data_IF_724533982294
#
_entry.id   IF_724533982294
#
_cell.length_a   1.000
_cell.length_b   1.000
_cell.length_c   1.000
_cell.angle_alpha   90.00
_cell.angle_beta   90.00
_cell.angle_gamma   90.00
#
_symmetry.space_group_name_H-M   'P 1'
#
loop_
_entity.id
_entity.type
_entity.pdbx_description
1 polymer ?
#
# COMPACT_ATOMS: atom_id res chain seq x y z
N UNK A 1 3.65 13.81 6.97
CA UNK A 1 2.69 12.56 7.00
C UNK A 1 3.51 11.05 6.85
N UNK A 2 3.40 10.06 7.56
CA UNK A 2 4.26 9.35 7.89
C UNK A 2 3.32 8.13 6.62
N UNK A 3 4.73 7.41 5.65
CA UNK A 3 4.26 6.11 5.05
C UNK A 3 4.09 4.95 5.74
N UNK A 4 2.94 4.61 5.09
CA UNK A 4 2.58 3.03 5.86
C UNK A 4 3.00 1.89 4.84
N UNK A 5 1.98 1.90 3.83
CA UNK A 5 2.07 0.63 2.87
C UNK A 5 1.97 1.31 1.49
N UNK A 6 3.02 1.42 0.20
CA UNK A 6 2.75 1.83 -0.72
C UNK A 6 1.70 0.96 -1.51
N UNK A 7 1.22 1.56 -2.87
CA UNK A 7 -0.16 0.91 -3.76
C UNK A 7 0.90 0.64 -4.80
N UNK A 8 1.01 -0.82 -4.67
CA UNK A 8 2.03 -1.50 -6.16
C UNK A 8 1.45 -1.46 -6.92
N UNK A 9 2.08 -0.98 -8.38
CA UNK A 9 1.78 -1.68 -9.95
C UNK A 9 3.23 -2.43 -10.30
N UNK A 10 3.11 -3.46 -10.40
CA UNK A 10 4.58 -3.55 -10.94
C UNK A 10 4.87 -3.26 -12.12
N UNK A 11 6.37 -3.07 -12.63
CA UNK A 11 6.17 -3.67 -14.14
C UNK A 11 6.31 -4.60 -14.68
N UNK A 12 5.41 -4.83 -15.98
CA UNK A 12 5.39 -5.98 -16.72
C UNK A 12 6.63 -6.64 -16.71
N UNK A 13 8.07 -6.21 -16.56
CA UNK A 13 9.38 -6.98 -16.63
C UNK A 13 9.89 -7.71 -15.89
N UNK A 14 8.92 -6.87 -14.77
CA UNK A 14 9.31 -7.93 -13.07
C UNK A 14 8.18 -8.95 -12.41
N UNK A 15 7.17 -8.66 -13.10
CA UNK A 15 6.15 -9.60 -12.28
C UNK A 15 5.13 -10.40 -13.71
N UNK A 16 5.51 -11.53 -13.40
CA UNK A 16 4.25 -12.41 -14.23
C UNK A 16 3.08 -12.35 -13.87
N UNK A 17 2.78 -12.79 -12.56
CA UNK A 17 1.64 -12.92 -11.35
C UNK A 17 1.14 -11.82 -11.38
N UNK A 18 0.22 -10.65 -12.19
CA UNK A 18 -0.27 -9.75 -11.96
C UNK A 18 -1.54 -9.70 -10.85
N UNK A 19 -1.79 -10.52 -10.79
CA UNK A 19 -3.23 -11.29 -9.44
C UNK A 19 -2.64 -11.19 -7.93
N UNK A 20 -1.27 -11.03 -7.92
CA UNK A 20 -0.63 -10.64 -6.65
C UNK A 20 -0.69 -9.20 -6.60
N UNK A 21 -1.37 -8.39 -7.04
CA UNK A 21 -1.54 -6.82 -7.28
C UNK A 21 -2.67 -6.60 -7.29
N UNK A 22 -3.20 -6.91 -8.33
CA UNK A 22 -4.45 -6.39 -8.80
C UNK A 22 -5.22 -7.35 -9.95
N UNK A 23 -6.35 -6.98 -9.63
CA UNK A 23 -7.58 -7.44 -10.80
C UNK A 23 -8.23 -6.44 -11.96
N UNK A 24 -7.80 -6.73 -12.79
CA UNK A 24 -8.73 -5.77 -13.46
C UNK A 24 -10.19 -6.12 -14.39
N UNK A 25 -11.21 -5.68 -14.81
CA UNK A 25 -12.44 -5.89 -15.11
C UNK A 25 -12.94 -4.73 -15.96
N UNK A 26 -13.01 -4.76 -17.26
CA UNK A 26 -13.39 -3.92 -18.09
C UNK A 26 -12.15 -2.52 -17.68
N UNK A 27 -13.33 -1.58 -17.40
CA UNK A 27 -11.97 -0.07 -17.70
C UNK A 27 -11.52 -0.25 -15.67
N UNK A 28 -12.39 -0.82 -14.92
CA UNK A 28 -12.31 -1.06 -13.31
C UNK A 28 -11.02 -1.61 -13.26
N UNK A 29 -10.22 -1.19 -12.31
CA UNK A 29 -8.79 -1.89 -11.63
C UNK A 29 -8.86 -1.88 -10.29
N UNK A 30 -8.98 -3.46 -9.70
CA UNK A 30 -8.97 -2.91 -8.16
C UNK A 30 -7.47 -3.29 -7.92
N UNK A 31 -7.09 -2.79 -6.98
CA UNK A 31 -5.95 -2.94 -6.41
C UNK A 31 -6.07 -3.73 -5.19
N UNK A 32 -6.02 -4.99 -5.21
CA UNK A 32 -6.66 -5.89 -4.61
C UNK A 32 -6.01 -7.52 -4.14
N UNK A 33 -4.55 -6.84 -5.21
CA UNK A 33 -3.77 -8.53 -5.10
C UNK A 33 -3.04 -8.57 -2.88
N UNK A 34 -2.35 -9.30 -3.33
CA UNK A 34 -2.08 -9.52 -1.77
C UNK A 34 -1.24 -8.96 -1.25
N UNK A 35 -0.20 -8.03 -2.34
CA UNK A 35 0.31 -7.02 -1.71
C UNK A 35 0.12 -5.56 -1.60
N UNK A 36 -1.11 -5.29 -1.87
CA UNK A 36 -1.84 -4.30 -2.20
C UNK A 36 -2.74 -3.95 -1.22
N UNK A 37 -3.15 -4.92 -0.62
CA UNK A 37 -4.49 -4.93 0.68
C UNK A 37 -3.82 -4.52 2.08
N UNK A 38 -4.48 -3.35 2.72
CA UNK A 38 -4.19 -2.94 3.63
C UNK A 38 -4.82 -3.40 4.87
N UNK A 39 -4.31 -4.20 5.59
CA UNK A 39 -5.32 -4.98 6.54
C UNK A 39 -5.56 -4.31 7.67
N UNK A 40 -6.94 -4.03 8.60
CA UNK A 40 -7.19 -3.50 9.40
C UNK A 40 -7.00 -4.17 10.45
N UNK A 41 -7.26 -4.51 11.03
CA UNK A 41 -7.04 -5.74 12.29
C UNK A 41 -5.63 -5.89 12.56
N UNK A 42 -4.97 -6.21 11.55
CA UNK A 42 -3.69 -6.10 11.70
C UNK A 42 -2.62 -4.75 12.35
N UNK A 43 -3.49 -3.45 11.45
CA UNK A 43 -2.69 -2.64 12.09
C UNK A 43 -3.35 -2.32 13.04
N UNK A 44 -4.82 -1.85 13.98
CA UNK A 44 -4.72 -1.58 15.01
C UNK A 44 -4.94 -2.36 16.19
N UNK A 45 -4.31 -4.06 16.09
CA UNK A 45 -3.42 -4.46 16.89
C UNK A 45 -2.02 -4.25 17.06
N UNK A 46 -1.11 -3.51 16.68
CA UNK A 46 -0.24 -3.28 16.52
C UNK A 46 0.36 -2.01 16.25
N UNK A 47 -0.64 -1.05 15.95
CA UNK A 47 -0.21 0.67 15.84
C UNK A 47 -1.22 1.32 16.47
N UNK A 48 -0.67 2.39 17.02
CA UNK A 48 -1.76 3.16 17.68
C UNK A 48 -2.45 4.37 16.45
N UNK A 49 -2.48 3.72 15.45
CA UNK A 49 -3.09 4.66 13.95
C UNK A 49 -4.32 5.11 13.90
N UNK A 50 -4.67 6.11 14.67
CA UNK A 50 -6.12 6.44 14.32
C UNK A 50 -6.97 7.09 13.46
N UNK A 51 -5.87 8.09 12.12
CA UNK A 51 -6.14 8.42 11.31
C UNK A 51 -5.72 7.87 9.79
N UNK A 52 -6.03 7.38 9.13
CA UNK A 52 -5.49 6.95 7.65
C UNK A 52 -6.04 8.00 6.35
N UNK A 53 -5.28 8.46 5.53
CA UNK A 53 -5.38 8.63 4.16
C UNK A 53 -4.60 7.63 3.24
N UNK A 54 -5.48 8.24 2.02
CA UNK A 54 -4.22 7.68 0.98
C UNK A 54 -3.93 8.92 -0.05
N UNK A 55 -2.16 9.13 -0.05
CA UNK A 55 -1.87 10.34 -1.06
C UNK A 55 -1.20 9.30 -2.40
N UNK A 56 -2.03 9.61 -3.20
CA UNK A 56 -1.93 9.07 -4.66
C UNK A 56 -1.76 10.26 -5.54
N UNK A 57 -0.68 9.88 -6.53
CA UNK A 57 -0.19 10.80 -7.70
C UNK A 57 -0.95 10.15 -9.02
N UNK A 58 -1.55 11.02 -9.77
CA UNK A 58 -2.45 9.99 -10.85
C UNK A 58 -2.75 10.27 -12.07
N UNK A 59 -2.68 10.09 -13.30
CA UNK A 59 -2.83 10.32 -14.61
C UNK A 59 -3.22 8.97 -15.63
N UNK A 60 -4.56 9.60 -16.56
CA UNK A 60 -5.52 8.55 -17.15
C UNK A 60 -6.25 7.58 -16.68
N UNK A 61 -6.55 8.23 -15.07
CA UNK A 61 -7.96 7.73 -14.37
C UNK A 61 -8.98 8.45 -14.24
N UNK A 62 -10.13 8.74 -14.37
CA UNK A 62 -11.21 9.28 -13.97
C UNK A 62 -11.71 9.50 -12.83
N UNK A 63 -11.70 8.10 -12.01
CA UNK A 63 -12.52 7.93 -10.42
C UNK A 63 -11.60 6.97 -9.95
N UNK A 64 -11.56 7.54 -8.36
CA UNK A 64 -10.78 6.48 -7.59
C UNK A 64 -11.60 5.84 -6.70
N UNK A 65 -12.31 4.92 -6.46
CA UNK A 65 -13.22 4.30 -5.87
C UNK A 65 -11.98 3.35 -4.57
N UNK A 66 -12.35 4.18 -2.84
CA UNK A 66 -12.06 3.28 -1.62
C UNK A 66 -13.10 2.24 -1.38
N UNK A 67 -12.52 0.90 -1.70
CA UNK A 67 -13.61 -0.47 -0.97
C UNK A 67 -12.65 -1.13 -0.07
N UNK A 68 -13.70 -1.46 0.83
CA UNK A 68 -13.57 -2.30 2.05
C UNK A 68 -14.44 -3.86 1.84
N UNK A 69 -13.50 -4.81 1.84
CA UNK A 69 -14.06 -6.49 1.81
C UNK A 69 -15.63 -6.54 0.44
N UNK A 70 -15.24 -5.75 -0.62
CA UNK A 70 -15.41 -5.79 -1.54
C UNK A 70 -16.58 -4.73 -1.90
N UNK A 71 -16.94 -3.65 -0.73
CA UNK A 71 -17.72 -2.64 -0.78
C UNK A 71 -17.25 -1.45 -0.91
N UNK A 72 -17.99 -0.74 -2.25
CA UNK A 72 -17.37 0.61 -2.59
C UNK A 72 -17.69 1.79 -1.14
N UNK A 73 -16.77 2.11 -0.10
CA UNK A 73 -17.44 2.96 0.69
C UNK A 73 -16.97 4.70 0.49
N UNK A 74 -15.70 4.94 -0.44
CA UNK A 74 -15.78 5.64 -1.03
C UNK A 74 -15.51 6.05 -2.16
N UNK A 75 -15.62 6.96 -3.06
CA UNK A 75 -15.60 7.85 -4.37
C UNK A 75 -15.35 8.85 -4.84
N UNK A 76 -13.78 9.51 -5.07
CA UNK A 76 -13.50 10.32 -5.85
C UNK A 76 -13.27 10.62 -6.95
N UNK A 77 -13.87 11.51 -7.67
CA UNK A 77 -13.76 12.31 -9.13
C UNK A 77 -12.33 12.12 -9.70
N UNK A 78 -11.85 12.08 -10.46
CA UNK A 78 -10.24 12.44 -10.92
C UNK A 78 -10.42 13.63 -12.03
N UNK A 79 -9.15 14.19 -12.07
CA UNK A 79 -8.87 14.54 -13.22
C UNK A 79 -7.79 13.82 -14.42
N UNK A 80 -8.51 13.36 -15.34
CA UNK A 80 -7.90 12.05 -15.91
C UNK A 80 -6.52 13.05 -17.26
N UNK A 81 -6.37 13.97 -17.47
CA UNK A 81 -5.34 14.48 -18.38
C UNK A 81 -4.19 14.69 -18.07
N UNK A 82 -3.73 15.19 -16.94
CA UNK A 82 -2.44 15.58 -16.11
C UNK A 82 -2.20 14.61 -14.95
N UNK A 83 -1.01 14.65 -14.61
CA UNK A 83 -0.43 14.13 -13.62
C UNK A 83 -1.18 15.07 -12.54
N UNK A 84 -1.98 14.44 -11.22
CA UNK A 84 -2.29 15.34 -10.17
C UNK A 84 -2.55 14.33 -8.87
N UNK A 85 -1.91 15.28 -7.67
CA UNK A 85 -2.13 14.80 -6.71
C UNK A 85 -3.09 14.93 -5.72
N UNK A 86 -3.50 13.52 -5.19
CA UNK A 86 -4.71 13.36 -4.28
C UNK A 86 -4.33 13.32 -2.82
N UNK A 87 -5.17 14.18 -1.83
CA UNK A 87 -5.25 13.46 -0.30
C UNK A 87 -6.29 12.94 0.03
N UNK A 88 -7.05 11.96 0.30
CA UNK A 88 -8.27 11.14 0.05
C UNK A 88 -8.02 10.61 1.81
N UNK A 89 -8.99 11.48 2.65
CA UNK A 89 -9.15 10.70 3.75
C UNK A 89 -10.22 9.46 3.58
N UNK A 90 -9.85 8.66 4.53
CA UNK A 90 -10.35 7.37 4.85
C UNK A 90 -10.85 6.67 5.87
N UNK A 91 -12.30 6.27 6.29
CA UNK A 91 -13.21 6.38 6.98
C UNK A 91 -12.12 4.98 8.22
N UNK A 92 -11.30 5.29 8.55
CA UNK A 92 -10.78 4.01 8.97
C UNK A 92 -11.30 3.77 10.39
N UNK A 93 -11.53 4.70 10.91
CA UNK A 93 -11.79 4.59 12.66
C UNK A 93 -13.55 3.85 12.81
N UNK A 94 -14.22 4.26 11.80
CA UNK A 94 -15.57 2.93 11.36
C UNK A 94 -14.94 1.45 11.44
N UNK A 95 -14.03 1.00 10.94
CA UNK A 95 -13.84 -0.68 10.84
C UNK A 95 -12.83 -0.78 11.55
N UNK A 96 -13.40 -2.28 12.68
CA UNK A 96 -12.21 -2.72 12.80
C UNK A 96 -11.73 -4.10 12.87
N UNK A 97 -11.78 -4.68 11.18
CA UNK A 97 -11.60 -5.75 10.92
C UNK A 97 -11.10 -4.85 9.55
N UNK A 98 -11.02 -6.69 8.80
CA UNK A 98 -11.21 -6.52 7.06
C UNK A 98 -9.98 -5.81 6.04
N UNK A 99 -9.93 -5.93 5.15
CA UNK A 99 -9.03 -5.38 4.56
C UNK A 99 -9.73 -3.79 3.36
N UNK A 100 -8.98 -3.33 2.83
CA UNK A 100 -9.15 -1.84 2.60
C UNK A 100 -8.20 -1.97 0.60
N UNK A 101 -8.24 -1.63 -0.09
CA UNK A 101 -8.07 -1.47 -1.23
C UNK A 101 -8.61 -0.22 -2.26
N UNK A 102 -7.60 0.23 -3.17
CA UNK A 102 -7.95 1.41 -4.44
C UNK A 102 -8.38 0.38 -5.31
N UNK A 103 -9.53 0.84 -6.03
CA UNK A 103 -10.14 0.54 -7.22
C UNK A 103 -9.69 1.97 -8.14
N UNK A 104 -9.58 1.87 -9.43
CA UNK A 104 -9.20 2.78 -10.12
C UNK A 104 -9.99 2.69 -11.20
N UNK A 105 -10.75 3.80 -12.44
CA UNK A 105 -11.51 3.50 -13.53
C UNK A 105 -10.38 4.39 -14.40
N UNK A 106 -10.30 3.61 -15.40
CA UNK A 106 -9.78 3.94 -16.54
C UNK A 106 -10.24 5.27 -17.28
N UNK A 107 -9.59 6.57 -18.09
CA UNK A 107 -10.25 7.16 -18.55
C UNK A 107 -9.46 6.34 -20.08
N UNK A 108 -10.33 6.39 -21.12
CA UNK A 108 -10.01 4.78 -22.39
C UNK A 108 -9.54 6.45 -23.38
N UNK A 109 -9.68 8.06 -22.89
CA UNK A 109 -9.19 8.78 -23.73
C UNK A 109 -8.31 9.23 -23.69
N UNK A 110 -7.40 9.12 -22.24
CA UNK A 110 -5.95 9.39 -21.80
C UNK A 110 -5.37 8.67 -22.43
N UNK A 111 -4.23 9.34 -23.53
CA UNK A 111 -3.08 8.49 -23.95
C UNK A 111 -2.03 7.86 -22.89
N UNK A 112 -1.56 8.61 -21.93
CA UNK A 112 -1.03 8.36 -20.41
C UNK A 112 -1.48 7.68 -19.58
N UNK A 113 -1.08 6.72 -19.07
CA UNK A 113 -1.33 6.16 -17.60
C UNK A 113 -0.55 5.92 -16.39
N UNK A 114 -0.41 6.85 -15.31
CA UNK A 114 0.31 6.47 -14.06
C UNK A 114 -0.32 6.54 -12.82
N UNK A 115 0.24 5.62 -12.00
CA UNK A 115 -0.05 5.63 -10.61
C UNK A 115 0.75 5.67 -9.44
N UNK A 116 1.03 6.35 -8.47
CA UNK A 116 2.36 6.51 -7.40
C UNK A 116 1.35 6.90 -6.13
N UNK A 117 1.20 5.71 -5.42
CA UNK A 117 0.54 5.82 -3.64
C UNK A 117 0.84 5.49 -3.24
N UNK A 118 0.08 5.63 -1.51
CA UNK A 118 0.64 5.37 -0.50
C UNK A 118 -0.31 5.30 0.41
N UNK A 119 -0.71 4.38 1.09
CA UNK A 119 -1.74 5.20 2.68
C UNK A 119 -0.64 5.67 3.51
N UNK A 120 -0.91 6.56 4.10
CA UNK A 120 -0.02 7.37 4.95
C UNK A 120 -1.21 7.56 6.48
N UNK A 121 -0.65 7.98 7.25
CA UNK A 121 -0.90 8.76 8.37
C UNK A 121 -0.14 9.80 9.31
N UNK A 122 -1.14 10.96 9.69
CA UNK A 122 -0.76 11.91 10.08
C UNK A 122 0.79 11.50 11.88
N UNK A 123 1.65 12.76 11.41
CA UNK A 123 2.73 12.57 13.02
C UNK A 123 1.66 12.17 14.05
N UNK A 124 1.88 11.42 14.66
CA UNK A 124 1.55 10.98 15.78
C UNK A 124 2.64 11.32 17.39
N UNK A 125 1.93 12.06 18.02
CA UNK A 125 3.13 12.11 19.29
C UNK A 125 2.73 10.72 19.89
N UNK A 126 4.13 10.17 19.29
CA UNK A 126 4.82 8.48 19.19
C UNK A 126 6.20 8.64 20.12
N UNK A 127 5.79 7.42 21.24
CA UNK A 127 6.74 7.48 22.34
C UNK A 127 6.96 5.62 22.17
N UNK A 128 8.71 5.86 21.09
CA UNK A 128 9.01 3.92 20.60
C UNK A 128 8.19 3.35 22.04
N UNK A 129 7.50 2.05 21.48
CA UNK A 129 8.04 1.08 22.15
C UNK A 129 9.37 0.16 22.31
N UNK A 130 10.31 -0.43 23.35
CA UNK A 130 11.19 -1.09 23.07
C UNK A 130 10.56 -2.88 22.78
N UNK A 131 10.68 -3.21 21.26
CA UNK A 131 9.94 -4.64 21.00
C UNK A 131 10.88 -5.35 20.87
N UNK A 132 10.91 -6.19 21.73
CA UNK A 132 11.87 -7.57 20.81
C UNK A 132 11.30 -8.46 19.69
N UNK A 133 12.45 -8.09 18.60
CA UNK A 133 11.95 -8.30 17.66
C UNK A 133 12.63 -9.70 17.11
N UNK A 134 11.65 -10.85 16.94
CA UNK A 134 11.87 -12.06 16.18
C UNK A 134 11.87 -12.07 15.01
N UNK A 135 13.33 -12.33 14.16
CA UNK A 135 13.34 -12.33 12.98
C UNK A 135 13.89 -14.32 12.04
N UNK A 136 12.58 -14.49 11.93
CA UNK A 136 12.96 -16.14 11.26
C UNK A 136 13.25 -16.03 9.77
N UNK A 137 14.02 -16.95 9.43
CA UNK A 137 14.55 -16.56 7.89
C UNK A 137 14.62 -18.09 7.33
N UNK A 138 13.66 -18.60 6.46
CA UNK A 138 13.66 -19.80 5.48
C UNK A 138 14.26 -19.58 4.69
N UNK A 139 15.30 -20.64 4.96
CA UNK A 139 16.22 -20.86 3.41
C UNK A 139 16.14 -22.34 3.03
N UNK A 140 16.49 -22.59 1.87
CA UNK A 140 16.72 -24.25 1.14
C UNK A 140 17.75 -23.61 0.08
N UNK A 141 19.25 -24.09 0.20
CA UNK A 141 20.45 -23.78 -0.59
C UNK A 141 20.93 -23.00 -1.01
N UNK A 142 20.49 -21.88 0.04
CA UNK A 142 20.31 -20.11 -0.31
C UNK A 142 21.61 -19.81 0.51
N UNK A 143 22.36 -20.22 1.05
CA UNK A 143 22.77 -19.93 2.02
C UNK A 143 24.05 -18.44 1.98
N UNK A 144 24.47 -18.08 0.67
CA UNK A 144 25.58 -16.87 0.79
C UNK A 144 24.74 -15.54 0.45
N UNK A 145 23.10 -15.91 0.10
CA UNK A 145 21.94 -15.26 0.16
C UNK A 145 21.32 -14.34 1.54
N UNK A 146 21.50 -15.90 2.49
CA UNK A 146 20.87 -15.50 4.00
C UNK A 146 22.41 -14.65 4.71
N UNK A 147 23.62 -15.22 4.49
CA UNK A 147 24.94 -14.53 4.92
C UNK A 147 24.72 -12.56 4.56
N UNK A 148 24.36 -12.90 3.40
CA UNK A 148 24.56 -11.40 2.66
C UNK A 148 23.56 -10.66 3.56
N UNK A 149 22.01 -11.46 3.60
CA UNK A 149 20.70 -10.32 4.12
C UNK A 149 20.90 -10.08 6.01
N UNK A 150 21.73 -10.95 6.06
CA UNK A 150 22.13 -11.16 7.96
C UNK A 150 23.49 -9.60 8.49
N UNK A 151 24.20 -10.05 7.47
CA UNK A 151 24.98 -8.67 7.30
C UNK A 151 24.19 -7.03 7.36
N UNK A 152 23.29 -7.21 5.97
CA UNK A 152 22.17 -5.92 5.67
C UNK A 152 21.91 -5.76 6.87
N UNK A 153 21.16 -6.90 7.49
CA UNK A 153 20.12 -6.24 8.57
C UNK A 153 20.75 -5.84 9.32
N UNK A 154 22.31 -6.39 10.05
CA UNK A 154 22.94 -6.30 11.38
C UNK A 154 23.38 -4.04 11.05
N UNK A 155 23.76 -4.16 9.89
CA UNK A 155 24.60 -3.02 9.53
C UNK A 155 23.67 -1.85 9.10
N UNK A 156 22.53 -2.39 8.52
CA UNK A 156 21.53 -0.89 8.48
C UNK A 156 20.17 -0.73 9.32
N UNK A 157 19.90 -1.83 10.27
CA UNK A 157 18.67 -1.84 11.32
C UNK A 157 19.47 -2.00 12.23
N UNK A 158 20.36 -3.01 13.37
CA UNK A 158 20.21 -3.04 14.38
C UNK A 158 21.24 -2.31 15.04
N UNK A 159 22.11 -1.60 14.21
CA UNK A 159 23.32 -0.90 14.28
C UNK A 159 22.55 0.94 14.66
N UNK A 160 21.40 1.04 14.03
CA UNK A 160 21.01 2.53 14.16
C UNK A 160 19.71 2.29 15.14
N UNK A 161 19.57 1.57 15.82
CA UNK A 161 18.27 0.89 17.13
C UNK A 161 19.32 1.31 18.26
N UNK A 162 19.66 2.83 18.37
CA UNK A 162 20.09 3.17 19.63
C UNK A 162 18.94 4.73 20.58
#
# INVERSE_FOLDING_TARGET
MIQLQSILLPDKAVCEISELYYHKKGNRIDYNGYFNLFYVEKRKKYTDIENLKISIRLCGYERLVLVHDGIDVKEVTLEPKRYKEYLIDFPYSDYNKGCFWVALYEDKSSPEKGINGYYVTDPMNYTPRKVNIGIDICTFRREEYVARNLKQLKEKILSNSN
#
